data_IF_139834743653
#
_entry.id   IF_139834743653
#
_cell.length_a   1.000
_cell.length_b   1.000
_cell.length_c   1.000
_cell.angle_alpha   90.00
_cell.angle_beta   90.00
_cell.angle_gamma   90.00
#
_symmetry.space_group_name_H-M   'P 1'
#
loop_
_entity.id
_entity.type
_entity.pdbx_description
1 polymer ?
#
# COMPACT_ATOMS: atom_id res chain seq x y z
N UNK A 1 10.92 21.69 19.16
CA UNK A 1 10.91 21.38 18.06
C UNK A 1 9.80 20.04 17.97
N UNK A 2 8.56 20.10 17.16
CA UNK A 2 8.59 18.57 17.42
C UNK A 2 9.23 17.27 16.39
N UNK A 3 9.25 16.76 17.46
CA UNK A 3 10.16 15.63 16.87
C UNK A 3 9.35 14.68 15.39
N UNK A 4 10.40 14.46 14.77
CA UNK A 4 9.34 14.04 12.98
C UNK A 4 8.92 12.61 12.96
N UNK A 5 8.10 12.56 12.85
CA UNK A 5 7.77 10.53 12.53
C UNK A 5 8.95 10.25 11.59
N UNK A 6 9.45 8.95 11.35
CA UNK A 6 10.42 8.26 10.88
C UNK A 6 9.52 7.08 10.12
N UNK A 7 10.04 7.36 8.85
CA UNK A 7 9.19 5.61 8.27
C UNK A 7 10.66 5.53 7.28
N UNK A 8 10.38 4.08 8.18
CA UNK A 8 11.51 2.98 7.52
C UNK A 8 11.06 2.54 6.11
N UNK A 9 12.18 2.38 5.03
CA UNK A 9 11.82 2.33 3.88
C UNK A 9 12.39 2.47 2.10
N UNK A 10 12.14 2.14 1.98
CA UNK A 10 12.56 2.91 0.05
C UNK A 10 11.32 3.01 -0.44
N UNK A 11 11.44 4.19 -1.73
CA UNK A 11 10.53 4.88 -2.40
C UNK A 11 9.66 3.99 -3.51
N UNK A 12 10.49 2.85 -3.61
CA UNK A 12 10.34 2.00 -4.61
C UNK A 12 9.35 0.84 -4.33
N UNK A 13 9.42 0.50 -2.97
CA UNK A 13 8.39 -0.19 -2.28
C UNK A 13 6.48 0.32 -2.28
N UNK A 14 5.70 -0.06 -2.91
CA UNK A 14 4.49 0.04 -3.01
C UNK A 14 3.73 0.17 -1.53
N UNK A 15 3.79 -0.67 -0.71
CA UNK A 15 3.63 0.23 0.74
C UNK A 15 4.12 0.95 1.31
N UNK A 16 5.68 0.91 1.40
CA UNK A 16 6.09 2.29 1.13
C UNK A 16 5.31 3.71 0.75
N UNK A 17 5.05 3.38 -0.71
CA UNK A 17 4.76 4.49 -1.37
C UNK A 17 3.47 4.94 -0.75
N UNK A 18 2.39 3.91 -0.45
CA UNK A 18 1.29 4.36 0.67
C UNK A 18 1.02 5.31 1.80
N UNK A 19 2.28 4.65 2.59
CA UNK A 19 2.37 5.61 3.45
C UNK A 19 2.86 7.31 3.40
N UNK A 20 3.50 7.27 2.62
CA UNK A 20 4.25 8.73 2.35
C UNK A 20 3.28 9.33 1.36
N UNK A 21 2.26 8.54 0.14
CA UNK A 21 1.42 9.39 -0.11
C UNK A 21 0.41 10.25 0.71
N UNK A 22 0.04 9.25 2.22
CA UNK A 22 -0.59 10.01 2.98
C UNK A 22 -0.11 10.71 3.72
N UNK A 23 0.97 10.76 3.95
CA UNK A 23 2.09 11.86 4.87
C UNK A 23 2.22 13.28 3.99
N UNK A 24 2.31 12.84 2.43
CA UNK A 24 2.19 14.43 1.52
C UNK A 24 0.53 14.59 1.34
N UNK A 25 -0.22 13.79 1.25
CA UNK A 25 -1.81 14.25 1.47
C UNK A 25 -1.74 15.50 2.31
N UNK A 26 -1.61 14.97 3.69
CA UNK A 26 -2.14 15.65 5.31
C UNK A 26 -0.85 16.51 5.31
N UNK A 27 0.18 16.65 4.39
CA UNK A 27 1.29 17.54 4.45
C UNK A 27 2.18 17.29 6.16
N UNK A 28 1.82 15.98 6.63
CA UNK A 28 2.36 15.98 7.95
C UNK A 28 3.88 15.78 7.58
N UNK A 29 4.99 16.74 8.13
CA UNK A 29 6.24 16.75 8.35
C UNK A 29 6.57 15.22 8.94
N UNK A 30 7.45 14.41 8.05
CA UNK A 30 8.38 12.95 8.03
C UNK A 30 9.56 13.04 8.37
N UNK A 31 10.69 12.32 8.32
CA UNK A 31 11.76 11.51 7.83
C UNK A 31 11.84 10.35 7.37
N UNK A 32 12.48 9.94 6.44
CA UNK A 32 12.54 8.79 5.44
C UNK A 32 13.69 8.44 5.99
N UNK A 33 13.85 7.72 6.53
CA UNK A 33 15.09 6.36 6.70
C UNK A 33 15.09 5.47 5.66
N UNK A 34 15.91 5.53 4.98
CA UNK A 34 16.14 4.62 3.99
C UNK A 34 16.74 3.27 4.69
N UNK A 35 15.53 2.38 4.26
CA UNK A 35 16.24 0.73 4.68
C UNK A 35 15.52 0.40 3.66
N UNK A 36 17.14 -0.85 3.09
CA UNK A 36 17.29 -1.74 2.09
C UNK A 36 16.19 -2.95 2.45
N UNK A 37 14.76 -3.26 1.65
CA UNK A 37 14.72 -4.82 2.46
C UNK A 37 15.20 -6.00 1.97
N UNK A 38 15.64 -6.98 3.01
CA UNK A 38 16.52 -8.14 2.97
C UNK A 38 17.73 -7.97 3.36
N UNK A 39 18.34 -6.70 3.15
CA UNK A 39 19.68 -6.31 3.45
C UNK A 39 20.44 -7.06 4.60
N UNK A 40 21.59 -7.26 5.26
CA UNK A 40 22.00 -7.73 6.29
C UNK A 40 23.47 -6.50 6.98
N UNK A 41 23.60 -5.30 6.38
CA UNK A 41 24.20 -4.42 6.03
C UNK A 41 23.14 -3.24 7.35
N UNK A 42 23.99 -2.21 7.73
CA UNK A 42 23.62 -1.28 8.99
C UNK A 42 22.14 -0.40 8.56
N UNK A 43 21.97 -0.19 7.65
CA UNK A 43 20.31 0.26 6.67
C UNK A 43 19.39 -1.10 6.13
N UNK A 44 19.99 -1.71 6.71
CA UNK A 44 19.10 -3.22 6.28
C UNK A 44 17.66 -3.97 7.02
N UNK A 45 16.67 -4.30 6.21
CA UNK A 45 15.93 -4.63 7.31
C UNK A 45 16.43 -6.46 8.04
N UNK A 46 17.45 -6.76 7.83
CA UNK A 46 18.32 -7.68 8.07
C UNK A 46 18.99 -7.61 9.77
N UNK A 47 20.02 -6.61 9.73
CA UNK A 47 20.26 -5.82 10.42
C UNK A 47 19.81 -6.03 11.71
N UNK A 48 20.89 -6.94 13.11
CA UNK A 48 20.09 -6.96 13.68
C UNK A 48 19.18 -5.79 14.79
N UNK A 49 20.13 -4.17 15.04
CA UNK A 49 19.40 -3.52 15.19
C UNK A 49 17.74 -3.00 14.65
N UNK A 50 17.67 -3.54 13.32
CA UNK A 50 16.24 -3.50 13.29
C UNK A 50 15.98 -3.92 13.74
N UNK A 51 16.04 -5.57 13.43
CA UNK A 51 15.24 -6.87 13.82
C UNK A 51 14.87 -6.48 15.32
N UNK A 52 15.57 -6.01 16.25
CA UNK A 52 15.29 -5.54 17.48
C UNK A 52 14.23 -5.01 17.50
N UNK A 53 13.88 -3.65 16.69
CA UNK A 53 12.69 -2.79 16.43
C UNK A 53 11.36 -3.39 15.95
N UNK A 54 11.93 -4.12 14.81
CA UNK A 54 11.35 -4.82 14.21
C UNK A 54 10.89 -6.17 13.86
N UNK A 55 10.89 -7.22 14.97
CA UNK A 55 11.09 -8.76 14.19
C UNK A 55 10.25 -9.66 12.92
N UNK A 56 9.40 -8.47 12.26
CA UNK A 56 9.00 -9.14 11.09
C UNK A 56 10.05 -8.64 10.06
N UNK A 57 11.10 -8.03 10.24
CA UNK A 57 12.04 -7.40 8.98
C UNK A 57 12.01 -6.71 7.87
N UNK A 58 10.53 -6.30 7.87
CA UNK A 58 10.02 -5.93 7.08
C UNK A 58 9.76 -4.24 6.30
N UNK A 59 9.62 -3.54 5.57
CA UNK A 59 9.30 -2.95 5.43
C UNK A 59 7.82 -1.78 4.59
N UNK A 60 7.37 -0.99 5.15
CA UNK A 60 7.56 0.45 6.23
C UNK A 60 7.34 -0.06 7.08
N UNK A 61 8.50 0.38 7.64
CA UNK A 61 7.69 0.36 9.49
C UNK A 61 8.26 2.03 9.88
N UNK A 62 7.14 2.64 10.99
CA UNK A 62 7.39 3.53 11.63
C UNK A 62 7.79 3.53 13.46
N UNK A 63 8.53 5.12 13.42
CA UNK A 63 9.14 4.72 14.78
C UNK A 63 8.11 6.95 14.92
N UNK A 64 7.27 6.64 16.24
CA UNK A 64 6.82 7.78 16.42
C UNK A 64 7.45 8.23 17.71
N UNK A 65 8.49 9.41 17.45
CA UNK A 65 9.36 9.64 19.08
C UNK A 65 8.90 10.32 19.48
N UNK A 66 7.61 11.09 19.59
CA UNK A 66 6.36 11.81 20.51
C UNK A 66 6.61 10.49 21.95
N UNK A 67 6.13 9.46 21.65
CA UNK A 67 5.68 8.39 21.88
C UNK A 67 7.30 7.29 22.28
N UNK A 68 8.00 7.12 21.38
CA UNK A 68 8.76 5.72 21.28
C UNK A 68 7.48 4.31 20.74
N UNK A 69 6.86 4.91 19.78
CA UNK A 69 5.43 4.28 19.44
C UNK A 69 6.34 3.13 18.28
N UNK A 70 6.22 2.01 18.29
CA UNK A 70 6.53 1.44 16.58
C UNK A 70 5.81 0.36 16.27
N UNK A 71 5.82 0.86 15.07
CA UNK A 71 4.70 -0.20 14.38
C UNK A 71 5.18 -0.69 12.76
N UNK A 72 4.73 -1.53 12.72
CA UNK A 72 4.90 -2.15 11.54
C UNK A 72 3.84 -2.62 10.59
N UNK A 73 3.47 -2.48 8.95
CA UNK A 73 2.47 -3.02 8.30
C UNK A 73 2.15 -2.12 7.60
N UNK A 74 1.75 -1.30 6.63
CA UNK A 74 1.39 -0.05 5.50
C UNK A 74 -0.07 -0.10 6.29
N UNK A 75 -0.60 -0.85 5.91
CA UNK A 75 -2.17 -0.53 6.35
C UNK A 75 -2.90 -0.63 7.95
N UNK A 76 -1.62 -1.13 8.71
CA UNK A 76 -1.47 -0.65 10.37
C UNK A 76 -1.23 0.70 10.99
N UNK A 77 0.11 1.22 10.15
CA UNK A 77 0.34 2.62 9.95
C UNK A 77 -0.23 3.49 9.70
N UNK A 78 -0.98 3.32 8.34
CA UNK A 78 -1.83 4.29 8.02
C UNK A 78 -3.20 4.40 8.78
N UNK A 79 -3.97 3.54 8.92
CA UNK A 79 -4.89 3.41 10.01
C UNK A 79 -4.52 4.37 11.74
N UNK A 80 -3.12 3.84 12.19
CA UNK A 80 -2.77 4.70 12.97
C UNK A 80 -2.67 5.74 12.93
N UNK A 81 -2.16 6.60 12.03
CA UNK A 81 -1.73 8.09 11.45
C UNK A 81 -3.21 8.55 11.65
N UNK A 82 -4.14 8.11 10.31
CA UNK A 82 -5.48 8.79 10.40
C UNK A 82 -6.24 8.89 12.01
N UNK A 83 -6.27 7.58 12.73
CA UNK A 83 -6.79 7.54 14.52
C UNK A 83 -5.87 8.69 14.75
N UNK A 84 -4.23 8.90 14.97
CA UNK A 84 -3.20 9.57 15.86
C UNK A 84 -3.93 11.46 15.77
N UNK A 85 -4.46 11.72 14.14
CA UNK A 85 -4.33 12.93 14.08
C UNK A 85 -6.17 13.29 13.82
N UNK A 86 -6.54 12.35 13.72
CA UNK A 86 -8.27 12.53 13.46
C UNK A 86 -8.13 12.47 11.88
N UNK A 87 -7.78 12.13 11.17
CA UNK A 87 -7.85 12.38 9.50
C UNK A 87 -9.30 11.57 9.42
N UNK A 88 -10.64 11.55 9.60
CA UNK A 88 -11.56 10.75 9.47
C UNK A 88 -12.77 11.15 7.98
N UNK A 89 -11.90 11.70 7.32
CA UNK A 89 -12.11 11.81 5.95
C UNK A 89 -11.36 10.36 4.89
N UNK A 90 -10.33 10.19 5.57
CA UNK A 90 -9.45 8.86 4.93
C UNK A 90 -9.95 7.86 5.54
N UNK A 91 -10.05 8.27 6.96
CA UNK A 91 -10.62 6.75 7.69
C UNK A 91 -11.62 6.55 8.38
N UNK A 92 -13.12 6.46 8.62
CA UNK A 92 -13.84 7.09 9.18
C UNK A 92 -14.18 6.27 10.51
N UNK A 93 -15.03 7.82 11.23
CA UNK A 93 -14.84 7.16 12.50
C UNK A 93 -16.68 6.37 12.82
N UNK A 94 -17.23 6.18 11.63
CA UNK A 94 -18.58 5.94 11.83
C UNK A 94 -18.46 4.09 11.44
N UNK A 95 -19.01 3.47 11.99
CA UNK A 95 -18.38 2.14 12.30
C UNK A 95 -18.36 1.34 11.16
N UNK A 96 -19.53 1.67 10.25
CA UNK A 96 -20.27 0.63 9.30
C UNK A 96 -19.47 0.88 8.46
N UNK A 97 -18.90 2.36 7.48
CA UNK A 97 -18.46 3.08 6.87
C UNK A 97 -16.53 2.50 7.24
N UNK A 98 -15.88 2.56 8.50
CA UNK A 98 -15.23 1.86 8.94
C UNK A 98 -14.66 0.66 8.86
N UNK A 99 -15.82 -0.07 8.73
CA UNK A 99 -15.32 -1.43 8.78
C UNK A 99 -15.39 -2.29 7.11
N UNK A 100 -16.25 -1.29 6.03
CA UNK A 100 -15.76 -1.61 4.65
C UNK A 100 -14.55 -1.49 4.26
N UNK A 101 -13.80 0.04 4.82
CA UNK A 101 -12.11 0.10 4.79
C UNK A 101 -11.44 -1.11 5.29
N UNK A 102 -12.15 -1.30 6.52
CA UNK A 102 -11.27 -2.62 7.23
C UNK A 102 -11.15 -4.30 6.11
N UNK A 103 -12.54 -4.18 6.06
CA UNK A 103 -13.05 -4.98 4.63
C UNK A 103 -12.10 -5.51 3.91
N UNK A 104 -11.93 -4.45 3.24
CA UNK A 104 -11.06 -4.46 1.90
C UNK A 104 -9.33 -3.80 1.82
N UNK A 105 -8.36 -3.51 2.90
CA UNK A 105 -7.31 -3.41 3.51
C UNK A 105 -7.11 -5.03 4.10
N UNK A 106 -7.87 -5.87 4.54
CA UNK A 106 -8.11 -7.09 5.06
C UNK A 106 -7.86 -8.03 3.32
N UNK A 107 -8.66 -7.82 3.18
CA UNK A 107 -8.85 -8.56 1.37
C UNK A 107 -7.65 -8.42 0.07
N UNK A 108 -6.91 -6.90 0.66
CA UNK A 108 -6.04 -6.47 -0.06
C UNK A 108 -4.71 -7.52 -0.61
N UNK A 109 -4.52 -8.19 1.21
CA UNK A 109 -3.14 -8.62 1.10
C UNK A 109 -2.82 -9.71 0.66
N UNK A 110 -4.04 -10.58 -0.11
CA UNK A 110 -3.63 -12.04 -0.89
C UNK A 110 -4.64 -11.90 -2.26
N UNK A 111 -4.89 -10.42 -2.57
CA UNK A 111 -5.56 -10.28 -3.59
C UNK A 111 -5.23 -9.36 -4.82
N UNK A 112 -5.39 -8.17 -3.94
CA UNK A 112 -4.69 -6.53 -5.29
C UNK A 112 -2.92 -6.60 -4.64
N UNK A 113 -2.20 -7.16 -3.46
CA UNK A 113 -1.14 -6.90 -3.53
C UNK A 113 -0.57 -8.09 -5.01
N UNK A 114 -1.35 -9.39 -5.09
CA UNK A 114 -0.56 -10.06 -5.83
C UNK A 114 -0.13 -9.78 -7.06
N UNK A 115 -0.92 -8.39 -7.47
CA UNK A 115 -0.08 -7.46 -8.36
C UNK A 115 1.67 -7.32 -8.71
N UNK A 116 2.17 -7.70 -7.60
CA UNK A 116 3.18 -7.37 -7.05
C UNK A 116 4.11 -8.85 -7.74
N UNK A 117 3.81 -9.58 -7.19
CA UNK A 117 4.32 -11.04 -7.54
C UNK A 117 4.29 -11.42 -9.16
N UNK A 118 2.83 -11.01 -9.72
CA UNK A 118 2.25 -11.42 -11.09
C UNK A 118 3.39 -10.67 -11.93
N UNK A 119 3.33 -9.04 -11.65
CA UNK A 119 4.04 -8.62 -12.88
C UNK A 119 5.42 -7.72 -12.28
N UNK A 120 5.28 -7.28 -11.30
CA UNK A 120 6.61 -6.04 -10.53
C UNK A 120 7.54 -7.14 -10.22
N UNK A 121 7.20 -7.63 -8.96
CA UNK A 121 9.10 -8.48 -8.86
C UNK A 121 9.03 -9.12 -10.16
N UNK A 122 8.69 -9.45 -10.85
CA UNK A 122 9.54 -10.43 -12.21
C UNK A 122 10.72 -9.46 -12.84
N UNK A 123 10.04 -8.44 -12.78
CA UNK A 123 10.78 -7.26 -13.45
C UNK A 123 11.74 -6.87 -12.63
N UNK A 124 11.85 -6.50 -11.19
CA UNK A 124 12.53 -5.57 -10.52
C UNK A 124 13.64 -6.16 -9.46
N UNK A 125 12.69 -7.16 -8.87
CA UNK A 125 13.40 -8.94 -8.04
C UNK A 125 13.49 -9.79 -8.40
N UNK A 126 14.78 -10.33 -9.55
CA UNK A 126 14.60 -11.39 -10.15
C UNK A 126 15.35 -12.45 -9.08
N UNK A 127 16.00 -11.61 -8.54
CA UNK A 127 16.57 -12.39 -7.19
C UNK A 127 15.80 -13.43 -5.95
N UNK A 128 14.19 -12.83 -6.42
CA UNK A 128 13.67 -13.86 -5.40
C UNK A 128 13.48 -15.26 -5.95
N UNK A 129 13.76 -15.40 -7.38
CA UNK A 129 13.81 -16.79 -7.85
C UNK A 129 12.17 -17.05 -7.74
N UNK A 130 11.49 -16.15 -8.11
CA UNK A 130 9.96 -17.07 -7.99
C UNK A 130 9.57 -17.66 -9.69
N UNK A 131 8.78 -19.14 -8.86
CA UNK A 131 8.21 -20.11 -10.17
C UNK A 131 7.21 -19.81 -10.78
N UNK A 132 7.24 -20.30 -11.82
CA UNK A 132 5.98 -19.81 -13.02
C UNK A 132 5.06 -20.34 -12.46
N UNK A 133 4.61 -21.14 -11.68
CA UNK A 133 3.79 -21.47 -11.37
C UNK A 133 3.52 -20.42 -10.08
N UNK A 134 4.00 -19.84 -8.97
CA UNK A 134 3.88 -19.18 -8.38
C UNK A 134 3.31 -17.90 -8.79
N UNK A 135 3.95 -17.64 -9.78
CA UNK A 135 3.69 -15.99 -11.05
C UNK A 135 2.22 -16.21 -11.32
N UNK A 136 1.97 -17.57 -12.29
CA UNK A 136 0.79 -18.05 -12.46
C UNK A 136 -0.56 -18.00 -12.00
N UNK A 137 -0.21 -18.59 -10.40
CA UNK A 137 -1.51 -18.14 -9.29
C UNK A 137 -1.55 -16.97 -9.18
N UNK A 138 -0.73 -15.75 -8.93
CA UNK A 138 -0.23 -14.61 -8.22
C UNK A 138 -1.26 -13.95 -9.48
N UNK A 139 -1.28 -14.01 -10.87
CA UNK A 139 -2.02 -13.77 -11.89
C UNK A 139 -3.21 -14.04 -11.75
N UNK A 140 -3.86 -15.40 -11.64
CA UNK A 140 -4.75 -15.62 -11.47
C UNK A 140 -5.51 -14.73 -10.18
N UNK A 141 -5.06 -14.95 -9.04
CA UNK A 141 -5.33 -14.11 -7.82
C UNK A 141 -6.12 -12.57 -8.07
N UNK A 142 -4.82 -11.85 -8.99
CA UNK A 142 -4.95 -10.58 -9.36
C UNK A 142 -6.08 -10.26 -10.15
N UNK A 143 -6.47 -10.99 -11.08
CA UNK A 143 -7.04 -11.15 -12.21
C UNK A 143 -8.49 -11.33 -11.72
N UNK A 144 -8.94 -12.32 -10.17
CA UNK A 144 -10.07 -12.57 -9.75
C UNK A 144 -10.25 -10.81 -8.38
N UNK A 145 -9.29 -10.28 -8.09
CA UNK A 145 -9.45 -9.42 -7.56
C UNK A 145 -9.58 -8.01 -8.44
N UNK A 146 -9.24 -7.75 -9.71
CA UNK A 146 -10.27 -6.57 -10.68
C UNK A 146 -11.09 -7.13 -10.76
N UNK A 147 -11.63 -8.53 -11.18
CA UNK A 147 -13.24 -8.82 -11.42
C UNK A 147 -13.83 -8.34 -10.11
N UNK A 148 -13.23 -8.34 -8.86
CA UNK A 148 -14.41 -8.13 -7.80
C UNK A 148 -13.91 -6.84 -7.86
N UNK A 149 -13.40 -5.85 -8.13
CA UNK A 149 -13.24 -4.36 -8.23
C UNK A 149 -14.13 -3.91 -8.88
N UNK A 150 -14.13 -4.43 -10.30
CA UNK A 150 -15.02 -4.34 -11.63
C UNK A 150 -16.38 -3.79 -11.00
N UNK A 151 -16.49 -5.15 -10.43
CA UNK A 151 -18.13 -5.52 -10.51
C UNK A 151 -19.13 -4.96 -9.08
N UNK A 152 -17.90 -5.30 -7.97
CA UNK A 152 -18.90 -5.25 -6.79
C UNK A 152 -18.39 -3.55 -6.10
N UNK A 153 -17.26 -3.02 -5.71
CA UNK A 153 -16.58 -2.28 -5.31
C UNK A 153 -16.84 -0.58 -6.33
N UNK A 154 -15.99 -0.96 -7.55
CA UNK A 154 -16.13 0.40 -7.90
C UNK A 154 -17.57 0.33 -9.27
N UNK A 155 -18.47 -0.79 -9.26
CA UNK A 155 -19.58 -0.75 -9.87
C UNK A 155 -20.94 0.30 -9.71
N UNK A 156 -21.11 0.39 -8.24
CA UNK A 156 -22.03 1.46 -7.81
C UNK A 156 -20.97 2.74 -7.15
N UNK A 157 -20.08 2.78 -6.93
CA UNK A 157 -19.18 3.53 -5.69
C UNK A 157 -18.29 4.33 -7.04
N UNK A 158 -17.93 5.42 -6.77
CA UNK A 158 -17.01 6.11 -7.26
C UNK A 158 -15.32 5.73 -7.12
N UNK A 159 -15.28 5.19 -5.50
CA UNK A 159 -14.59 5.03 -5.12
C UNK A 159 -14.46 3.60 -4.00
N UNK A 160 -13.62 2.96 -3.82
CA UNK A 160 -13.46 1.34 -2.86
C UNK A 160 -14.78 1.09 -2.68
N UNK A 161 -14.76 2.31 -1.25
CA UNK A 161 -15.73 2.20 -0.32
C UNK A 161 -16.87 3.29 0.16
N UNK A 162 -17.03 3.97 -1.40
CA UNK A 162 -18.06 5.15 -1.66
C UNK A 162 -17.83 6.11 -2.20
N UNK A 163 -18.22 7.34 -2.04
CA UNK A 163 -18.38 8.33 -2.82
C UNK A 163 -16.42 9.05 -2.76
N UNK A 164 -16.24 9.00 -1.33
CA UNK A 164 -14.77 9.68 -1.01
C UNK A 164 -13.77 8.51 -1.14
N UNK A 165 -12.34 9.23 -1.40
CA UNK A 165 -11.22 8.38 -1.45
C UNK A 165 -11.04 8.43 0.04
N UNK A 166 -10.78 7.18 0.37
CA UNK A 166 -10.00 6.24 1.69
C UNK A 166 -8.79 5.66 1.66
N UNK A 167 -8.23 5.64 2.91
CA UNK A 167 -6.62 4.73 2.88
C UNK A 167 -6.93 3.10 2.09
N UNK A 168 -7.97 2.70 1.82
CA UNK A 168 -8.48 1.40 1.05
C UNK A 168 -7.93 2.09 -0.79
N UNK A 169 -8.42 2.94 -0.97
CA UNK A 169 -8.09 3.31 -2.38
C UNK A 169 -6.59 4.16 -2.51
N UNK A 170 -6.04 4.48 -1.52
CA UNK A 170 -4.70 4.68 -1.28
C UNK A 170 -3.62 3.54 -1.82
N UNK A 171 -4.02 2.56 -0.70
CA UNK A 171 -3.31 0.62 -0.34
C UNK A 171 -3.70 0.60 -2.17
N UNK A 172 -4.53 0.19 -2.59
CA UNK A 172 -5.04 -0.09 -4.01
C UNK A 172 -3.71 0.37 -4.57
N UNK A 173 -4.26 1.84 -4.92
CA UNK A 173 -3.39 2.27 -6.18
C UNK A 173 -2.06 2.07 -6.93
N UNK A 174 -1.28 2.36 -5.48
CA UNK A 174 0.02 1.80 -5.25
C UNK A 174 0.43 0.71 -5.67
N UNK A 175 -0.96 -0.49 -5.84
CA UNK A 175 -0.28 -1.48 -6.08
C UNK A 175 -1.10 -1.70 -7.69
N UNK A 176 -1.88 -1.40 -8.15
CA UNK A 176 -2.55 -1.57 -9.44
C UNK A 176 -1.91 -0.11 -9.73
N UNK A 177 -1.57 1.26 -9.88
CA UNK A 177 -1.62 2.18 -10.62
C UNK A 177 -0.33 1.95 -11.33
N UNK A 178 0.97 1.49 -10.15
CA UNK A 178 1.62 1.21 -11.26
C UNK A 178 2.27 0.29 -13.12
N UNK A 179 1.24 -0.28 -12.24
CA UNK A 179 0.98 -1.48 -14.14
C UNK A 179 0.28 -0.59 -14.99
N UNK A 180 0.07 0.84 -15.25
CA UNK A 180 -0.55 1.31 -16.09
C UNK A 180 0.45 1.98 -17.18
N UNK A 181 -0.06 2.51 -18.30
CA UNK A 181 1.07 2.57 -19.63
C UNK A 181 1.79 4.01 -19.29
N UNK A 182 1.69 4.79 -18.95
CA UNK A 182 2.45 5.90 -18.41
C UNK A 182 3.38 5.56 -17.38
N UNK A 183 3.38 4.36 -16.52
CA UNK A 183 4.46 4.34 -15.63
C UNK A 183 5.42 3.33 -15.93
N UNK A 184 4.56 1.51 -15.56
CA UNK A 184 5.80 0.44 -16.34
C UNK A 184 5.09 -0.36 -17.23
N UNK A 185 3.93 0.11 -17.76
CA UNK A 185 3.08 -0.41 -19.18
C UNK A 185 2.95 -2.23 -18.55
N UNK A 186 3.10 -2.75 -17.37
CA UNK A 186 2.56 -4.45 -16.89
C UNK A 186 1.60 -4.84 -17.37
N UNK A 187 0.40 -4.09 -17.93
CA UNK A 187 -0.76 -4.52 -17.93
C UNK A 187 -1.72 -3.37 -18.02
N UNK A 188 -3.03 -3.78 -19.17
CA UNK A 188 -3.84 -3.47 -19.60
C UNK A 188 -5.00 -3.26 -18.88
N UNK A 189 -5.83 -2.33 -18.46
CA UNK A 189 -6.61 -2.09 -18.15
C UNK A 189 -8.20 -1.66 -18.39
N UNK A 190 -8.01 -1.75 -19.93
CA UNK A 190 -9.08 -1.19 -21.21
C UNK A 190 -10.24 -2.58 -20.71
N UNK A 191 -10.31 -3.66 -20.63
CA UNK A 191 -11.15 -4.87 -20.01
C UNK A 191 -12.09 -4.31 -19.12
N UNK A 192 -11.73 -3.55 -18.49
CA UNK A 192 -12.04 -3.09 -16.45
C UNK A 192 -12.59 -1.50 -17.11
N UNK A 193 -13.66 -0.85 -17.09
CA UNK A 193 -13.93 0.59 -17.51
C UNK A 193 -13.95 1.23 -16.24
N UNK A 194 -14.43 0.41 -14.99
CA UNK A 194 -14.99 0.77 -13.45
C UNK A 194 -13.36 0.99 -13.16
N UNK A 195 -12.29 0.39 -13.18
CA UNK A 195 -11.41 0.21 -12.60
C UNK A 195 -10.76 1.33 -13.34
N UNK A 196 -10.61 1.65 -14.39
CA UNK A 196 -9.63 2.33 -15.77
C UNK A 196 -10.23 3.57 -15.38
N UNK A 197 -11.78 3.94 -15.09
CA UNK A 197 -12.02 5.37 -14.46
C UNK A 197 -12.17 5.43 -12.63
N UNK A 198 -11.86 4.65 -11.64
CA UNK A 198 -11.17 4.86 -10.48
C UNK A 198 -9.55 5.33 -11.10
N UNK A 199 -8.52 4.47 -11.60
CA UNK A 199 -7.43 5.16 -11.83
C UNK A 199 -7.12 6.69 -12.06
N UNK A 200 -7.54 6.73 -13.22
CA UNK A 200 -7.96 8.03 -14.10
C UNK A 200 -8.66 8.89 -12.50
N UNK A 201 -9.40 8.61 -11.46
CA UNK A 201 -9.42 9.64 -10.37
C UNK A 201 -8.70 10.09 -9.40
N UNK A 202 -8.23 8.99 -9.29
CA UNK A 202 -6.78 8.53 -7.92
C UNK A 202 -5.71 9.50 -8.75
N UNK A 203 -5.81 9.55 -10.26
CA UNK A 203 -4.35 10.53 -10.92
C UNK A 203 -4.70 11.80 -10.56
N UNK A 204 -5.57 12.21 -10.18
CA UNK A 204 -5.98 13.89 -9.88
C UNK A 204 -6.03 14.33 -8.54
N UNK A 205 -5.61 13.53 -7.56
CA UNK A 205 -5.45 13.76 -6.32
C UNK A 205 -4.15 13.97 -5.89
#
# INVERSE_FOLDING_TARGET
>A
MTNKIKIHGVPMSQAVRAVLWLLFNKELPFELVLTVPGSKEENGTRHPSYLEKYPNGTIPALEDPDTGFLLAESHAIMCYLCNKHGWDDLYPQNPEARAKVDDFLHYHHRNIKEATLAFFAPMARPDLGLSEDAINMAKRLFKNALNMMENQWLAKNKFITGDLVTIADIAAYVEIGQLQSQFTNLYDFKPFPNVSRWLKGMTLL
#
